data_IF_990974246183
#
_entry.id   IF_990974246183
#
_cell.length_a   1.000
_cell.length_b   1.000
_cell.length_c   1.000
_cell.angle_alpha   90.00
_cell.angle_beta   90.00
_cell.angle_gamma   90.00
#
_symmetry.space_group_name_H-M   'P 1'
#
loop_
_entity.id
_entity.type
_entity.pdbx_description
1 polymer ?
#
# COMPACT_ATOMS: atom_id res chain seq x y z
N UNK A 1 -26.03 -0.41 19.36
CA UNK A 1 -26.89 0.40 19.97
C UNK A 1 -26.45 1.49 21.00
N UNK A 2 -25.91 1.28 22.14
CA UNK A 2 -25.22 2.08 22.89
C UNK A 2 -24.62 2.96 22.40
N UNK A 3 -23.47 2.12 21.32
CA UNK A 3 -22.28 3.45 20.89
C UNK A 3 -22.62 4.12 20.09
N UNK A 4 -23.62 3.67 18.80
CA UNK A 4 -23.98 4.76 17.69
C UNK A 4 -24.86 5.47 18.51
N UNK A 5 -25.57 5.47 19.82
CA UNK A 5 -26.31 6.07 20.72
C UNK A 5 -25.27 7.28 21.60
N UNK A 6 -24.18 7.11 21.25
CA UNK A 6 -23.43 7.94 21.86
C UNK A 6 -22.46 8.76 20.58
N UNK A 7 -22.34 8.17 19.80
CA UNK A 7 -22.13 9.01 18.03
C UNK A 7 -23.10 9.44 17.61
N UNK A 8 -24.47 9.97 18.10
CA UNK A 8 -26.28 10.53 17.24
C UNK A 8 -26.05 9.79 15.88
N UNK A 9 -25.89 8.10 16.08
CA UNK A 9 -26.30 7.91 14.70
C UNK A 9 -27.23 7.09 14.55
N UNK A 10 -28.28 7.37 15.44
CA UNK A 10 -29.94 6.78 15.90
C UNK A 10 -30.81 7.71 15.33
N UNK A 11 -31.62 6.71 14.41
CA UNK A 11 -32.36 8.00 13.80
C UNK A 11 -33.46 8.16 15.08
N UNK A 12 -34.55 9.10 14.85
CA UNK A 12 -35.55 9.97 15.70
C UNK A 12 -36.29 8.92 16.69
N UNK A 13 -37.29 7.57 15.69
CA UNK A 13 -37.74 6.09 16.67
C UNK A 13 -36.81 5.23 17.19
N UNK A 14 -35.78 5.05 16.71
CA UNK A 14 -34.69 4.36 17.41
C UNK A 14 -34.20 4.97 18.70
N UNK A 15 -33.90 6.67 18.98
CA UNK A 15 -33.74 7.14 20.07
C UNK A 15 -34.64 7.32 20.74
N UNK A 16 -36.05 7.71 20.63
CA UNK A 16 -37.01 7.18 21.53
C UNK A 16 -37.41 6.11 22.17
N UNK A 17 -37.12 4.82 21.72
CA UNK A 17 -37.37 3.61 22.17
C UNK A 17 -35.85 2.94 22.73
N UNK A 18 -34.74 3.75 22.71
CA UNK A 18 -33.64 3.37 23.27
C UNK A 18 -33.54 4.58 24.67
N UNK A 19 -34.13 5.65 24.60
CA UNK A 19 -34.24 6.19 25.67
C UNK A 19 -35.13 5.49 26.89
N UNK A 20 -36.45 5.17 26.59
CA UNK A 20 -37.19 4.47 26.99
C UNK A 20 -36.67 2.88 27.65
N UNK A 21 -36.05 2.29 26.77
CA UNK A 21 -35.31 1.55 27.50
C UNK A 21 -34.46 1.45 28.48
N UNK A 22 -33.50 2.71 28.55
CA UNK A 22 -32.64 2.80 29.53
C UNK A 22 -33.54 3.30 30.60
N UNK A 23 -34.48 3.87 30.83
CA UNK A 23 -35.61 4.43 31.63
C UNK A 23 -35.55 3.02 32.34
N UNK A 24 -36.17 1.99 31.73
CA UNK A 24 -36.86 0.23 32.75
C UNK A 24 -35.27 -0.20 32.82
N UNK A 25 -34.08 -0.25 32.38
CA UNK A 25 -33.25 -1.14 32.53
C UNK A 25 -31.69 -0.14 33.10
N UNK A 26 -31.14 -0.37 34.18
CA UNK A 26 -30.55 0.37 35.22
C UNK A 26 -28.96 -0.67 34.80
N UNK A 27 -29.29 -1.28 34.31
CA UNK A 27 -27.90 -2.57 33.86
C UNK A 27 -27.00 -1.35 33.14
N UNK A 28 -28.41 -1.56 31.19
CA UNK A 28 -28.01 -0.91 30.40
C UNK A 28 -27.52 1.03 30.72
N UNK A 29 -28.29 1.29 31.87
CA UNK A 29 -27.91 2.65 32.10
C UNK A 29 -26.76 2.74 33.00
N UNK A 30 -26.17 1.82 33.16
CA UNK A 30 -24.94 1.95 34.21
C UNK A 30 -23.55 1.84 33.30
N UNK A 31 -23.95 0.51 32.14
CA UNK A 31 -22.90 0.84 30.96
C UNK A 31 -23.07 1.66 30.02
N UNK A 32 -23.92 2.17 29.79
CA UNK A 32 -23.97 3.81 29.16
C UNK A 32 -23.40 5.14 29.91
N UNK A 33 -23.48 4.91 30.67
CA UNK A 33 -22.45 5.87 32.29
C UNK A 33 -21.01 5.63 31.82
N UNK A 34 -20.78 3.97 31.90
CA UNK A 34 -19.17 3.91 31.89
C UNK A 34 -18.86 3.87 30.51
N UNK A 35 -19.03 3.74 29.61
CA UNK A 35 -19.05 4.18 28.10
C UNK A 35 -18.67 5.59 28.14
N UNK A 36 -19.58 6.53 28.88
CA UNK A 36 -19.69 7.99 28.65
C UNK A 36 -18.25 8.82 29.49
N UNK A 37 -18.33 7.73 30.60
CA UNK A 37 -17.05 8.21 31.59
C UNK A 37 -15.63 8.00 30.37
N UNK A 38 -15.65 6.34 29.88
CA UNK A 38 -14.04 6.23 28.90
C UNK A 38 -14.54 7.37 28.31
N UNK A 39 -15.15 7.32 27.38
CA UNK A 39 -15.12 8.75 26.06
C UNK A 39 -14.48 9.97 26.34
N UNK A 40 -15.12 10.25 27.50
CA UNK A 40 -14.58 11.69 28.06
C UNK A 40 -13.32 11.76 29.13
N UNK A 41 -12.49 10.82 29.28
CA UNK A 41 -10.93 10.22 29.55
C UNK A 41 -10.32 10.04 28.39
N UNK A 42 -10.67 9.09 27.52
CA UNK A 42 -10.24 9.44 25.85
C UNK A 42 -9.90 10.51 25.35
N UNK A 43 -10.99 11.43 25.39
CA UNK A 43 -10.84 12.58 24.51
C UNK A 43 -9.74 13.58 25.39
N UNK A 44 -9.87 13.25 27.06
CA UNK A 44 -9.63 14.08 27.53
C UNK A 44 -7.40 13.65 27.58
N UNK A 45 -7.41 12.17 26.99
CA UNK A 45 -5.98 11.84 27.11
C UNK A 45 -5.49 12.22 25.83
N UNK A 46 -6.09 12.27 24.85
CA UNK A 46 -6.10 13.02 23.00
C UNK A 46 -5.49 13.80 23.09
N UNK A 47 -6.74 14.72 24.23
CA UNK A 47 -6.28 16.88 23.64
C UNK A 47 -4.96 16.95 24.84
N UNK A 48 -4.77 16.09 25.45
CA UNK A 48 -3.60 15.88 26.28
C UNK A 48 -2.03 15.97 25.60
N UNK A 49 -2.36 14.69 25.14
CA UNK A 49 -1.50 14.23 23.58
C UNK A 49 -1.27 15.50 22.32
N UNK A 50 -2.24 15.68 22.22
CA UNK A 50 -1.96 16.61 20.96
C UNK A 50 -1.69 18.23 21.50
N UNK A 51 -1.84 18.30 22.97
CA UNK A 51 -1.14 19.52 23.41
C UNK A 51 0.26 19.39 23.95
N UNK A 52 0.55 18.01 23.97
CA UNK A 52 2.38 17.66 24.01
C UNK A 52 2.91 17.33 22.46
N UNK A 53 2.40 17.43 21.64
CA UNK A 53 2.39 17.53 19.66
C UNK A 53 2.42 18.99 19.79
N UNK A 54 3.39 19.81 20.26
CA UNK A 54 3.50 21.20 19.63
C UNK A 54 3.70 21.57 18.31
N UNK A 55 2.25 21.24 17.80
CA UNK A 55 2.40 21.78 15.41
C UNK A 55 3.48 22.70 15.55
N UNK A 56 3.52 24.01 16.52
CA UNK A 56 4.57 25.15 15.98
C UNK A 56 6.13 24.70 16.28
N UNK A 57 6.17 23.42 17.00
CA UNK A 57 7.57 23.37 17.42
C UNK A 57 7.72 22.32 15.56
N UNK A 58 6.97 21.19 15.68
CA UNK A 58 6.99 20.73 14.47
C UNK A 58 6.96 21.37 13.06
N UNK A 59 6.08 22.56 12.87
CA UNK A 59 6.04 23.44 11.81
C UNK A 59 7.27 24.17 11.38
N UNK A 60 8.35 24.64 12.89
CA UNK A 60 9.68 24.94 12.52
C UNK A 60 10.87 23.98 12.36
N UNK A 61 10.88 22.99 12.87
CA UNK A 61 11.24 22.08 12.13
C UNK A 61 11.42 21.47 10.84
N UNK A 62 10.34 21.72 10.33
CA UNK A 62 9.56 20.98 9.13
C UNK A 62 9.91 22.23 7.96
N UNK A 63 9.74 23.82 8.67
CA UNK A 63 10.36 24.59 7.72
C UNK A 63 11.65 24.82 7.51
N UNK A 64 13.12 24.93 9.19
CA UNK A 64 14.24 24.81 8.77
C UNK A 64 14.89 23.72 7.80
N UNK A 65 14.09 21.94 7.84
CA UNK A 65 14.29 21.14 6.88
C UNK A 65 14.21 21.67 5.05
N UNK A 66 13.06 22.48 5.23
CA UNK A 66 12.89 22.38 3.79
C UNK A 66 13.66 23.75 3.41
N UNK A 67 14.23 25.00 4.32
CA UNK A 67 15.00 25.69 3.84
C UNK A 67 16.59 24.85 3.91
N UNK A 68 17.19 24.02 4.48
CA UNK A 68 18.13 23.43 4.51
C UNK A 68 18.01 22.46 2.95
N UNK A 69 17.17 22.34 2.47
CA UNK A 69 16.90 21.48 1.24
C UNK A 69 17.18 22.21 0.02
N UNK A 70 16.64 23.38 -0.11
CA UNK A 70 16.74 24.50 -0.64
C UNK A 70 17.71 24.83 -1.15
N UNK A 71 18.56 25.02 -0.24
CA UNK A 71 20.17 25.33 0.18
C UNK A 71 21.18 25.11 -0.29
N UNK A 72 20.60 23.19 -0.54
CA UNK A 72 21.32 22.10 -1.34
C UNK A 72 21.61 22.92 -2.46
N UNK A 73 22.68 22.89 -3.84
CA UNK A 73 22.96 23.08 -4.80
C UNK A 73 22.25 21.57 -5.16
N UNK A 74 21.96 21.67 -6.10
CA UNK A 74 21.46 20.68 -7.07
C UNK A 74 22.45 20.38 -7.63
N UNK A 75 23.54 19.33 -7.69
CA UNK A 75 24.74 18.96 -8.38
C UNK A 75 24.32 18.16 -9.27
N UNK A 76 23.15 18.55 -10.32
CA UNK A 76 22.87 17.76 -11.22
C UNK A 76 24.27 17.51 -12.07
N UNK A 77 24.26 15.76 -12.32
CA UNK A 77 25.51 15.32 -12.83
C UNK A 77 25.25 14.94 -14.02
N UNK A 78 26.22 16.11 -15.08
CA UNK A 78 26.48 16.65 -16.11
C UNK A 78 27.46 15.04 -16.12
N UNK A 79 26.95 14.14 -16.84
CA UNK A 79 27.71 13.24 -17.14
C UNK A 79 27.48 11.73 -16.90
N UNK A 80 26.27 11.12 -17.69
CA UNK A 80 25.60 10.21 -17.75
C UNK A 80 24.93 9.23 -19.14
N UNK A 81 25.38 9.44 -20.25
CA UNK A 81 24.83 9.34 -21.12
C UNK A 81 25.87 8.25 -21.73
N UNK A 82 27.35 8.26 -21.57
CA UNK A 82 28.19 7.22 -21.97
C UNK A 82 28.28 5.77 -20.99
N UNK A 83 28.40 6.07 -20.04
CA UNK A 83 28.82 5.13 -18.92
C UNK A 83 28.05 3.93 -19.14
N UNK A 84 26.21 4.33 -19.44
CA UNK A 84 25.63 3.34 -19.61
C UNK A 84 25.46 2.05 -20.17
N UNK A 85 26.23 2.26 -21.51
CA UNK A 85 26.54 1.11 -22.55
C UNK A 85 27.71 0.48 -22.60
N UNK A 86 28.70 0.63 -21.54
CA UNK A 86 29.61 -0.38 -21.64
C UNK A 86 29.36 -1.20 -20.16
N UNK A 87 28.54 -1.34 -19.30
CA UNK A 87 28.00 -2.30 -18.54
C UNK A 87 27.01 -3.52 -19.05
N UNK A 88 26.69 -3.17 -20.16
CA UNK A 88 26.00 -4.77 -20.03
C UNK A 88 26.23 -5.32 -20.95
N UNK A 89 27.94 -5.25 -21.55
CA UNK A 89 29.17 -6.11 -22.83
C UNK A 89 29.55 -7.06 -21.37
N UNK A 90 29.80 -7.00 -20.38
CA UNK A 90 30.26 -7.86 -19.52
C UNK A 90 29.50 -8.93 -18.78
N UNK A 91 28.31 -8.66 -18.91
CA UNK A 91 27.44 -9.70 -18.36
C UNK A 91 26.89 -10.88 -19.66
N UNK A 92 27.07 -10.64 -20.33
CA UNK A 92 26.58 -11.70 -21.44
C UNK A 92 27.81 -12.61 -21.67
N UNK A 93 29.38 -12.18 -20.84
CA UNK A 93 30.49 -13.28 -21.42
C UNK A 93 30.47 -13.89 -20.13
N UNK A 94 29.94 -13.83 -19.04
CA UNK A 94 30.14 -14.25 -18.01
C UNK A 94 29.27 -15.52 -17.92
N UNK A 95 27.89 -15.21 -18.09
CA UNK A 95 27.04 -16.40 -18.43
C UNK A 95 26.97 -17.67 -19.28
N UNK A 96 27.80 -17.29 -20.42
CA UNK A 96 28.31 -19.10 -21.12
C UNK A 96 29.33 -19.69 -20.80
N UNK A 97 30.39 -19.07 -19.70
CA UNK A 97 31.64 -19.77 -18.87
C UNK A 97 31.32 -21.06 -18.13
N UNK A 98 29.73 -20.45 -17.77
CA UNK A 98 29.28 -21.06 -16.47
C UNK A 98 28.39 -22.39 -16.74
N UNK A 99 27.57 -22.00 -18.12
CA UNK A 99 27.01 -22.92 -18.82
C UNK A 99 27.41 -24.39 -19.79
N UNK A 100 28.89 -24.72 -19.73
CA UNK A 100 29.33 -25.70 -20.25
C UNK A 100 29.86 -27.02 -19.01
N UNK A 101 29.67 -25.99 -17.95
CA UNK A 101 29.91 -27.29 -16.88
C UNK A 101 28.86 -28.11 -16.45
N UNK A 102 27.62 -27.23 -16.38
CA UNK A 102 26.23 -28.18 -15.99
C UNK A 102 25.49 -29.00 -16.92
N UNK A 103 26.04 -29.65 -17.53
CA UNK A 103 24.82 -30.72 -18.43
C UNK A 103 25.05 -32.30 -17.94
N UNK A 104 24.12 -32.34 -17.32
CA UNK A 104 23.50 -33.83 -16.86
C UNK A 104 22.68 -34.46 -18.37
N UNK A 105 23.25 -35.38 -18.55
CA UNK A 105 22.82 -35.57 -19.86
C UNK A 105 21.55 -36.73 -19.44
N UNK A 106 20.07 -35.87 -19.36
CA UNK A 106 18.86 -37.08 -19.37
C UNK A 106 17.82 -36.72 -20.62
N UNK A 107 17.28 -37.74 -21.16
CA UNK A 107 16.98 -38.15 -22.40
C UNK A 107 15.62 -37.62 -22.62
N UNK A 108 15.04 -36.90 -23.65
CA UNK A 108 14.19 -36.20 -24.20
C UNK A 108 12.45 -36.51 -23.67
N UNK A 109 11.92 -35.40 -23.25
CA UNK A 109 10.55 -35.27 -23.14
C UNK A 109 10.18 -33.90 -23.56
N UNK A 110 9.96 -34.03 -24.88
CA UNK A 110 9.63 -32.83 -26.34
C UNK A 110 8.08 -32.09 -25.21
N UNK A 111 7.71 -31.55 -24.53
CA UNK A 111 6.50 -30.83 -24.15
C UNK A 111 6.73 -29.07 -23.98
N UNK A 112 6.70 -28.63 -24.78
CA UNK A 112 5.95 -27.20 -25.30
C UNK A 112 6.20 -25.90 -23.85
N UNK A 113 6.79 -24.70 -24.37
CA UNK A 113 6.60 -23.78 -23.68
C UNK A 113 4.92 -23.30 -23.55
N UNK A 114 4.44 -23.48 -22.66
CA UNK A 114 3.41 -22.91 -22.57
C UNK A 114 3.26 -21.59 -21.93
N UNK A 115 2.95 -20.81 -22.99
CA UNK A 115 2.51 -19.67 -22.74
C UNK A 115 1.86 -19.12 -21.07
N UNK A 116 1.83 -18.20 -20.52
CA UNK A 116 0.76 -17.73 -19.51
C UNK A 116 -0.27 -17.16 -19.63
N UNK A 117 -1.40 -18.02 -19.33
CA UNK A 117 -2.69 -17.54 -19.81
C UNK A 117 -3.19 -17.15 -18.93
N UNK A 118 -3.38 -15.87 -18.68
CA UNK A 118 -3.90 -15.10 -18.18
C UNK A 118 -5.30 -14.59 -18.68
N UNK A 119 -6.31 -15.77 -18.05
CA UNK A 119 -7.74 -15.78 -18.33
C UNK A 119 -8.52 -15.64 -16.82
N UNK A 120 -9.40 -13.90 -17.17
CA UNK A 120 -10.62 -14.08 -16.91
C UNK A 120 -10.51 -12.91 -15.61
N UNK A 121 -10.91 -11.99 -15.17
CA UNK A 121 -11.17 -10.93 -15.90
C UNK A 121 -10.39 -9.70 -16.28
N UNK A 122 -11.23 -8.76 -17.36
CA UNK A 122 -9.83 -7.60 -18.24
C UNK A 122 -10.08 -6.50 -16.78
N UNK A 123 -9.11 -6.17 -16.65
CA UNK A 123 -8.74 -5.04 -15.72
C UNK A 123 -8.02 -4.52 -17.30
N UNK A 124 -7.99 -3.05 -16.69
CA UNK A 124 -7.40 -2.28 -18.21
C UNK A 124 -6.25 -1.74 -17.42
N UNK A 125 -5.25 -2.45 -17.51
CA UNK A 125 -3.81 -2.20 -17.28
C UNK A 125 -3.45 -1.00 -18.11
N UNK A 126 -2.89 0.14 -17.04
CA UNK A 126 -2.39 1.38 -18.14
C UNK A 126 -0.54 1.44 -17.63
N UNK A 127 -0.34 2.21 -18.93
CA UNK A 127 1.28 2.35 -19.42
C UNK A 127 1.67 3.45 -18.44
N UNK A 128 2.25 3.32 -17.89
CA UNK A 128 3.26 4.82 -17.31
C UNK A 128 4.61 4.95 -17.39
N UNK A 129 5.60 5.59 -17.68
CA UNK A 129 6.92 5.56 -18.38
C UNK A 129 7.43 4.11 -18.77
N UNK A 130 6.50 3.65 -19.37
CA UNK A 130 7.08 2.13 -19.90
C UNK A 130 6.75 1.04 -19.28
N UNK A 131 6.23 0.96 -17.65
CA UNK A 131 6.18 -0.45 -16.86
C UNK A 131 4.27 -0.17 -17.28
N UNK A 132 4.08 -1.00 -16.59
CA UNK A 132 2.51 -1.79 -16.72
C UNK A 132 1.93 -1.76 -15.56
N UNK A 133 1.27 -1.36 -14.80
CA UNK A 133 0.05 -0.64 -13.39
C UNK A 133 -0.88 -1.73 -13.70
N UNK A 134 -1.31 -2.23 -12.58
CA UNK A 134 -2.67 -3.08 -12.67
C UNK A 134 -3.60 -1.93 -11.91
N UNK A 135 -4.69 -1.19 -11.96
CA UNK A 135 -5.60 -0.66 -11.19
C UNK A 135 -6.00 -1.33 -9.78
N UNK A 136 -6.07 -0.11 -8.66
CA UNK A 136 -6.68 -0.93 -7.72
C UNK A 136 -8.26 -0.78 -7.64
N UNK A 137 -8.82 -1.77 -7.00
CA UNK A 137 -10.64 -1.46 -6.71
C UNK A 137 -10.21 -0.13 -5.85
N UNK A 138 -11.75 0.69 -6.02
CA UNK A 138 -11.70 2.09 -5.91
C UNK A 138 -11.11 2.94 -6.27
N UNK A 139 -9.76 2.72 -7.06
CA UNK A 139 -9.37 3.97 -7.73
C UNK A 139 -9.57 4.62 -8.70
N UNK A 140 -9.69 6.01 -9.11
CA UNK A 140 -10.79 6.40 -10.37
C UNK A 140 -9.37 6.61 -11.57
N UNK A 141 -8.94 5.80 -12.33
CA UNK A 141 -8.23 5.64 -13.14
C UNK A 141 -8.33 6.76 -14.54
N UNK A 142 -9.16 7.70 -14.33
CA UNK A 142 -9.49 8.45 -15.23
C UNK A 142 -8.87 9.78 -14.92
N UNK A 143 -8.66 10.14 -13.38
CA UNK A 143 -7.89 11.15 -12.90
C UNK A 143 -7.00 11.06 -13.97
N UNK A 144 -6.12 12.59 -14.12
CA UNK A 144 -5.12 12.87 -14.89
C UNK A 144 -4.05 13.10 -14.06
N UNK A 145 -3.41 12.05 -14.12
CA UNK A 145 -1.96 11.59 -13.96
C UNK A 145 -1.16 12.64 -14.47
N UNK A 146 -0.91 13.51 -12.99
CA UNK A 146 -0.11 14.95 -13.09
C UNK A 146 1.65 14.26 -13.46
N UNK A 147 2.13 14.48 -12.21
CA UNK A 147 3.83 13.53 -12.14
C UNK A 147 3.65 12.68 -11.29
N UNK A 148 3.70 11.46 -12.39
CA UNK A 148 3.34 10.10 -11.85
C UNK A 148 4.22 10.19 -10.57
N UNK A 149 4.37 9.53 -9.29
CA UNK A 149 4.60 9.42 -8.05
C UNK A 149 4.62 8.03 -8.04
N UNK A 150 5.82 7.29 -8.43
CA UNK A 150 5.81 5.67 -7.95
C UNK A 150 6.76 6.02 -6.96
N UNK A 151 6.38 4.94 -6.22
CA UNK A 151 7.22 4.39 -4.81
C UNK A 151 7.12 3.37 -4.47
N UNK A 152 8.10 2.72 -4.09
CA UNK A 152 8.53 1.18 -4.12
C UNK A 152 7.97 0.67 -2.67
N UNK A 153 6.98 -0.21 -1.93
CA UNK A 153 6.54 -0.36 -1.07
C UNK A 153 6.29 -2.34 -0.73
N UNK A 154 6.69 -2.73 0.36
CA UNK A 154 6.37 -3.92 0.63
C UNK A 154 4.51 -3.89 0.94
N UNK A 155 4.21 -4.52 -0.12
CA UNK A 155 2.68 -4.75 0.24
C UNK A 155 2.15 -6.19 0.88
N UNK A 156 1.15 -6.89 1.22
CA UNK A 156 0.64 -7.65 1.54
C UNK A 156 -0.26 -8.75 0.63
N UNK A 157 0.53 -9.65 1.04
CA UNK A 157 -0.10 -10.33 -0.20
C UNK A 157 -1.89 -10.59 -0.40
N UNK A 158 -2.09 -10.51 1.16
CA UNK A 158 -3.77 -10.74 1.00
C UNK A 158 -4.16 -9.17 0.39
N UNK A 159 -4.13 -7.92 0.78
CA UNK A 159 -4.23 -6.83 0.00
C UNK A 159 -4.22 -6.64 -1.82
N UNK A 160 -3.13 -7.48 -1.92
CA UNK A 160 -3.23 -7.84 -3.24
C UNK A 160 -3.97 -8.74 -3.96
N UNK A 161 -4.22 -9.52 -3.43
CA UNK A 161 -5.13 -10.78 -3.70
C UNK A 161 -6.84 -9.88 -3.56
N UNK A 162 -6.96 -9.05 -2.42
CA UNK A 162 -8.13 -8.34 -2.52
C UNK A 162 -8.47 -7.25 -3.30
N UNK A 163 -7.74 -6.70 -4.06
CA UNK A 163 -7.23 -6.24 -5.34
C UNK A 163 -7.60 -6.82 -6.45
N UNK A 164 -8.10 -8.44 -6.85
CA UNK A 164 -8.17 -9.09 -7.29
C UNK A 164 -6.77 -9.55 -7.99
N UNK A 165 -5.28 -9.30 -8.04
CA UNK A 165 -4.02 -9.78 -8.30
C UNK A 165 -3.71 -10.96 -7.71
N UNK A 166 -4.25 -12.08 -8.26
CA UNK A 166 -3.75 -13.80 -7.59
C UNK A 166 -2.21 -13.81 -7.72
N UNK A 167 -1.70 -13.87 -6.24
CA UNK A 167 -0.39 -14.26 -6.77
C UNK A 167 -0.13 -15.39 -6.25
N UNK A 168 0.18 -16.60 -7.21
CA UNK A 168 0.85 -17.87 -6.87
C UNK A 168 2.19 -17.64 -6.23
N UNK A 169 1.90 -18.48 -5.34
CA UNK A 169 3.25 -18.37 -4.01
C UNK A 169 4.20 -19.58 -4.81
N UNK A 170 5.27 -19.40 -5.48
CA UNK A 170 6.25 -19.70 -6.03
C UNK A 170 6.94 -20.72 -5.47
N UNK A 171 7.01 -21.04 -3.90
CA UNK A 171 7.30 -21.69 -3.02
C UNK A 171 6.01 -22.87 -2.62
N UNK A 172 6.17 -24.16 -2.46
CA UNK A 172 5.25 -25.15 -1.95
C UNK A 172 4.78 -24.84 -0.61
N UNK A 173 5.39 -23.84 0.64
CA UNK A 173 4.97 -23.60 1.79
C UNK A 173 3.97 -23.05 1.63
N UNK A 174 2.71 -23.77 2.28
CA UNK A 174 0.98 -22.92 2.82
C UNK A 174 1.54 -21.66 3.31
N UNK A 175 0.89 -21.08 2.23
CA UNK A 175 1.42 -18.91 2.28
C UNK A 175 0.88 -18.75 3.27
N UNK A 176 1.85 -17.71 3.90
CA UNK A 176 1.44 -16.98 4.92
C UNK A 176 0.79 -15.87 4.79
N UNK A 177 -0.19 -15.21 4.92
CA UNK A 177 -1.29 -14.50 4.88
C UNK A 177 -0.74 -13.13 5.43
N UNK A 178 0.52 -13.29 6.00
CA UNK A 178 1.39 -12.58 5.87
C UNK A 178 2.61 -11.69 5.34
N UNK A 179 2.52 -12.90 4.21
CA UNK A 179 3.49 -12.57 3.34
C UNK A 179 3.57 -11.35 2.78
N UNK A 180 4.70 -10.24 2.70
CA UNK A 180 4.75 -8.95 1.98
C UNK A 180 5.72 -9.07 0.64
N UNK A 181 5.17 -8.39 -0.08
CA UNK A 181 5.86 -8.22 -1.89
C UNK A 181 5.87 -7.49 -2.20
N UNK A 182 7.46 -6.99 -2.81
CA UNK A 182 7.34 -5.23 -3.36
C UNK A 182 7.03 -5.35 -4.29
N UNK A 183 6.92 -4.01 -4.07
CA UNK A 183 5.71 -3.85 -5.47
C UNK A 183 5.72 -2.10 -5.24
N UNK A 184 5.62 -1.66 -6.94
CA UNK A 184 5.92 -0.27 -7.12
C UNK A 184 4.05 0.01 -7.17
N UNK A 185 4.00 1.23 -6.13
CA UNK A 185 2.59 1.53 -5.93
C UNK A 185 2.47 3.02 -6.77
N UNK A 186 2.07 3.08 -8.12
CA UNK A 186 1.87 4.32 -8.81
C UNK A 186 0.94 5.41 -7.72
N UNK A 187 0.82 6.69 -7.12
CA UNK A 187 0.21 7.48 -6.59
C UNK A 187 -0.63 8.72 -7.33
N UNK A 188 -1.83 8.77 -7.28
CA UNK A 188 -2.33 10.11 -7.65
C UNK A 188 -1.64 11.32 -6.99
N UNK A 189 -2.24 12.63 -7.96
CA UNK A 189 -2.01 13.91 -7.00
C UNK A 189 -2.49 14.58 -5.78
N UNK A 190 -3.29 13.58 -5.69
CA UNK A 190 -3.80 13.85 -3.96
C UNK A 190 -3.10 12.70 -3.05
N UNK A 191 -2.30 11.35 -3.42
CA UNK A 191 -1.53 10.47 -2.54
C UNK A 191 -2.30 9.80 -2.38
N UNK A 192 -3.35 9.32 -3.28
CA UNK A 192 -4.10 7.92 -3.19
C UNK A 192 -3.67 7.09 -4.17
N UNK A 193 -3.72 5.84 -3.78
CA UNK A 193 -2.79 5.04 -4.71
C UNK A 193 -3.94 4.22 -6.39
N UNK A 194 -3.30 4.49 -7.14
CA UNK A 194 -3.60 4.29 -8.47
C UNK A 194 -3.65 3.05 -8.76
N UNK A 195 -2.37 2.19 -9.10
CA UNK A 195 -1.84 1.53 -9.50
C UNK A 195 -0.97 0.53 -8.76
N UNK A 196 -0.75 -0.58 -8.93
CA UNK A 196 0.34 -1.32 -8.41
C UNK A 196 1.21 -2.25 -9.71
N UNK A 197 2.41 -2.65 -9.30
CA UNK A 197 3.08 -3.38 -10.49
C UNK A 197 4.19 -4.13 -9.14
N UNK A 198 4.12 -5.49 -9.59
CA UNK A 198 5.11 -6.09 -8.48
C UNK A 198 6.22 -6.34 -9.29
N UNK A 199 6.89 -5.86 -8.24
CA UNK A 199 8.93 -6.33 -8.47
C UNK A 199 9.07 -7.85 -8.23
N UNK A 200 8.76 -8.02 -7.36
CA UNK A 200 9.62 -9.65 -6.39
C UNK A 200 8.53 -10.40 -5.65
N UNK A 201 8.62 -11.22 -5.51
CA UNK A 201 7.83 -12.40 -4.85
C UNK A 201 9.09 -12.84 -3.66
N UNK A 202 9.23 -12.34 -2.42
CA UNK A 202 10.26 -12.97 -1.64
C UNK A 202 9.75 -14.36 -1.07
#
# INVERSE_FOLDING_TARGET
MLVRAMDDELSATDRAAFDLHLSECDACRGRYHELGVLSVQLEAALNRSADEYNEREQRYVLEQELIRREQMPILTPRSGKVARRVGWSMAIAASLAVSVLFIPHHPSATTSSSAFDLRTAQPSTFEVDGESFFPLPYSNSELPLGTPHIVQMQVPVSSLTDAGLAIEPVSSQAGDPDSAVLADVLLGADGEPLGVHVIDTQ
#
